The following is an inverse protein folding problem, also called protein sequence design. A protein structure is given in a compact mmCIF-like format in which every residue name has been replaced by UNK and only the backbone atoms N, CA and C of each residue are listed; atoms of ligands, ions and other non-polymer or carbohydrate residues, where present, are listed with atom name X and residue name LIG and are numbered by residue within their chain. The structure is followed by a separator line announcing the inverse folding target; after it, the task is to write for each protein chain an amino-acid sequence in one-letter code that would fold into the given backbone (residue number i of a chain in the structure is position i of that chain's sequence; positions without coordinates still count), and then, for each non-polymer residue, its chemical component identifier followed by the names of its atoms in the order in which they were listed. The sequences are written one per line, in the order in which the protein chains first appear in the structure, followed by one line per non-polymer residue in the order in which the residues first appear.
data_IF_534089851682
#
_entry.id   IF_534089851682
#
_cell.length_a   1.000
_cell.length_b   1.000
_cell.length_c   1.000
_cell.angle_alpha   90.00
_cell.angle_beta   90.00
_cell.angle_gamma   90.00
#
_symmetry.space_group_name_H-M   'P 1'
#
loop_
_entity.id
_entity.type
_entity.pdbx_description
1 polymer ?
#
# COMPACT_ATOMS: atom_id res chain seq x y z
N UNK A 1 32.14 3.43 2.63
CA UNK A 1 31.96 4.95 2.41
C UNK A 1 32.24 5.37 0.96
N UNK A 2 31.14 4.75 0.17
CA UNK A 2 31.62 4.95 -1.40
C UNK A 2 31.55 6.95 -1.43
N UNK A 3 32.66 7.28 -1.65
CA UNK A 3 32.53 8.86 -1.98
C UNK A 3 32.10 9.36 -3.50
N UNK A 4 30.56 9.53 -3.91
CA UNK A 4 30.45 9.95 -4.71
C UNK A 4 31.12 11.29 -5.88
N UNK A 5 32.58 11.05 -6.02
CA UNK A 5 33.04 12.01 -7.06
C UNK A 5 32.28 12.29 -8.37
N UNK A 6 31.31 13.24 -8.84
CA UNK A 6 31.46 13.03 -10.40
C UNK A 6 32.78 13.06 -10.74
N UNK A 7 32.90 12.54 -11.98
CA UNK A 7 33.42 12.46 -12.74
C UNK A 7 34.66 13.95 -13.04
N UNK A 8 34.31 14.96 -13.00
CA UNK A 8 34.86 16.01 -12.54
C UNK A 8 35.49 16.56 -11.31
N UNK A 9 35.77 15.34 -10.76
CA UNK A 9 35.79 15.97 -8.90
C UNK A 9 35.24 16.88 -7.65
N UNK A 10 34.33 16.98 -8.42
CA UNK A 10 33.57 17.96 -7.57
C UNK A 10 32.48 16.55 -6.86
N UNK A 11 31.87 17.32 -5.79
CA UNK A 11 30.68 16.46 -4.65
C UNK A 11 29.42 16.72 -5.57
N UNK A 12 28.76 15.46 -5.78
CA UNK A 12 27.54 14.87 -6.67
C UNK A 12 26.50 15.54 -5.59
N UNK A 13 25.79 16.46 -5.97
CA UNK A 13 24.62 17.02 -5.34
C UNK A 13 23.16 16.83 -6.19
N UNK A 14 23.65 15.76 -6.64
CA UNK A 14 22.04 15.38 -6.98
C UNK A 14 21.50 13.85 -6.31
N UNK A 15 19.90 14.05 -5.64
CA UNK A 15 19.61 12.64 -4.98
C UNK A 15 19.74 11.99 -5.70
N UNK A 16 20.48 11.01 -4.54
CA UNK A 16 20.76 9.39 -4.91
C UNK A 16 18.96 8.51 -5.05
N UNK A 17 18.96 8.10 -6.16
CA UNK A 17 17.35 7.53 -6.50
C UNK A 17 17.54 6.38 -5.59
N UNK A 18 16.20 6.12 -5.28
CA UNK A 18 16.09 5.39 -4.32
C UNK A 18 15.85 4.10 -4.94
N UNK A 19 16.22 3.05 -4.49
CA UNK A 19 16.24 1.33 -4.96
C UNK A 19 14.51 1.39 -4.63
N UNK A 20 14.60 0.74 -6.37
CA UNK A 20 13.11 0.44 -6.87
C UNK A 20 12.17 -0.87 -5.68
N UNK A 21 11.79 -0.70 -5.57
CA UNK A 21 10.82 -2.06 -4.95
C UNK A 21 9.41 -2.49 -5.51
N UNK A 22 9.34 -3.61 -5.94
CA UNK A 22 7.98 -4.33 -5.93
C UNK A 22 7.08 -4.22 -5.19
N UNK A 23 6.23 -4.37 -5.71
CA UNK A 23 4.86 -4.86 -4.77
C UNK A 23 4.72 -6.53 -5.07
N UNK A 24 5.17 -7.07 -3.62
CA UNK A 24 5.10 -8.71 -3.71
C UNK A 24 3.32 -8.51 -3.11
N UNK A 25 3.13 -10.13 -3.79
CA UNK A 25 1.82 -10.68 -3.87
C UNK A 25 1.76 -11.37 -1.66
N UNK A 26 0.84 -10.77 -1.24
CA UNK A 26 0.04 -10.99 -0.17
C UNK A 26 0.41 -12.19 0.57
N UNK A 27 0.70 -12.48 1.62
CA UNK A 27 1.65 -13.46 2.59
C UNK A 27 -0.23 -14.01 2.92
N UNK A 28 -0.25 -15.56 2.86
CA UNK A 28 -1.41 -16.06 3.31
C UNK A 28 -2.27 -15.58 4.34
N UNK A 29 -1.53 -15.16 5.41
CA UNK A 29 -1.70 -14.40 7.12
C UNK A 29 -2.16 -12.91 6.44
N UNK A 30 -1.90 -12.15 5.34
CA UNK A 30 -2.61 -10.96 4.59
C UNK A 30 -3.83 -11.25 4.00
N UNK A 31 -3.90 -12.39 3.30
CA UNK A 31 -4.97 -12.65 2.56
C UNK A 31 -6.16 -13.13 3.44
N UNK A 32 -5.80 -13.78 4.40
CA UNK A 32 -6.79 -14.01 5.37
C UNK A 32 -7.13 -12.76 5.99
N UNK A 33 -6.32 -11.71 6.50
CA UNK A 33 -6.90 -9.94 7.36
C UNK A 33 -7.39 -9.56 5.72
N UNK A 34 -7.56 -10.04 4.80
CA UNK A 34 -8.09 -9.04 3.92
C UNK A 34 -9.26 -9.81 3.34
N UNK A 35 -9.68 -10.82 3.86
CA UNK A 35 -10.87 -12.04 3.56
C UNK A 35 -11.61 -11.17 5.10
N UNK A 36 -11.60 -11.31 5.99
CA UNK A 36 -11.86 -10.59 7.16
C UNK A 36 -12.83 -9.00 7.44
N UNK A 37 -11.52 -8.07 6.28
CA UNK A 37 -11.73 -6.78 6.59
C UNK A 37 -12.77 -6.01 5.26
N UNK A 38 -12.79 -7.39 3.85
CA UNK A 38 -13.99 -7.33 3.21
C UNK A 38 -15.21 -8.08 3.35
N UNK A 39 -15.05 -9.08 4.41
CA UNK A 39 -16.50 -9.80 4.89
C UNK A 39 -17.10 -8.52 5.77
N UNK A 40 -16.32 -7.99 6.72
CA UNK A 40 -16.32 -6.65 7.57
C UNK A 40 -17.24 -5.49 6.15
N UNK A 41 -16.66 -5.38 5.83
CA UNK A 41 -16.97 -3.96 4.86
C UNK A 41 -18.16 -4.03 4.11
N UNK A 42 -18.80 -5.49 3.52
CA UNK A 42 -19.55 -6.00 2.48
C UNK A 42 -20.80 -6.06 3.97
N UNK A 43 -20.73 -6.89 4.90
CA UNK A 43 -21.91 -6.47 6.29
C UNK A 43 -22.40 -4.97 6.76
N UNK A 44 -21.34 -4.28 6.74
CA UNK A 44 -21.43 -2.75 7.04
C UNK A 44 -22.13 -2.22 5.94
N UNK A 45 -21.78 -2.15 4.41
CA UNK A 45 -22.56 -1.66 3.60
C UNK A 45 -23.96 -2.68 3.44
N UNK A 46 -24.05 -4.05 3.47
CA UNK A 46 -25.43 -4.77 2.99
C UNK A 46 -26.51 -4.01 4.44
N UNK A 47 -26.05 -4.17 6.21
CA UNK A 47 -26.66 -3.30 6.70
C UNK A 47 -27.18 -2.23 6.45
N UNK A 48 -26.47 -1.12 5.91
CA UNK A 48 -27.18 0.18 5.87
C UNK A 48 -27.83 0.66 4.52
N UNK A 49 -28.10 -0.36 3.14
CA UNK A 49 -28.51 -0.31 2.25
C UNK A 49 -29.92 -1.08 2.75
N UNK A 50 -29.85 -2.48 3.57
CA UNK A 50 -31.37 -2.92 4.39
C UNK A 50 -31.90 -1.93 4.91
N UNK A 51 -30.86 -0.68 5.78
CA UNK A 51 -31.65 0.29 6.97
C UNK A 51 -32.07 0.98 5.73
N UNK A 52 -31.83 1.37 5.07
CA UNK A 52 -32.48 2.20 4.17
C UNK A 52 -33.99 1.87 3.59
N UNK A 53 -33.82 0.77 3.11
CA UNK A 53 -34.89 0.09 2.22
C UNK A 53 -36.39 0.13 3.47
N UNK A 54 -35.83 -0.21 4.64
CA UNK A 54 -36.86 -0.52 5.59
C UNK A 54 -37.19 0.38 6.06
N UNK A 55 -36.73 2.01 6.08
CA UNK A 55 -37.35 3.21 6.44
C UNK A 55 -37.89 4.17 5.55
N UNK A 56 -37.64 3.64 4.20
CA UNK A 56 -38.35 4.49 3.00
C UNK A 56 -39.60 3.98 2.76
#
# INVERSE_FOLDING_TARGET
MSTITEEGGRLNNYATEPKMYLAEAPEPAQQRRYLLLGGLAFLFIGTLVATALAVS
#
